data_IF_209915017438
#
_entry.id   IF_209915017438
#
_cell.length_a   1.000
_cell.length_b   1.000
_cell.length_c   1.000
_cell.angle_alpha   90.00
_cell.angle_beta   90.00
_cell.angle_gamma   90.00
#
_symmetry.space_group_name_H-M   'P 1'
#
loop_
_entity.id
_entity.type
_entity.pdbx_description
1 polymer ?
#
# COMPACT_ATOMS: atom_id res chain seq x y z
N UNK A 1 -14.95 11.07 5.33
CA UNK A 1 -14.04 10.95 6.43
C UNK A 1 -13.45 9.89 6.59
N UNK A 2 -11.86 10.10 6.90
CA UNK A 2 -11.29 8.44 6.73
C UNK A 2 -11.80 7.37 8.02
N UNK A 3 -12.17 6.33 7.70
CA UNK A 3 -12.94 5.89 9.11
C UNK A 3 -11.79 4.90 10.24
N UNK A 4 -11.71 5.77 11.09
CA UNK A 4 -10.84 5.35 12.64
C UNK A 4 -11.53 4.08 13.18
N UNK A 5 -10.65 2.81 13.24
CA UNK A 5 -11.26 1.60 13.96
C UNK A 5 -10.70 1.76 15.44
N UNK A 6 -11.83 1.44 16.38
CA UNK A 6 -10.66 1.37 17.94
C UNK A 6 -10.71 -0.18 18.15
N UNK A 7 -9.00 -0.62 18.31
CA UNK A 7 -9.91 -1.97 18.50
C UNK A 7 -9.77 -2.46 20.66
N UNK A 8 -11.13 -3.28 20.90
CA UNK A 8 -11.88 -2.83 21.83
C UNK A 8 -10.95 -3.02 23.24
N UNK A 9 -10.26 -3.85 22.68
CA UNK A 9 -9.31 -4.58 24.02
C UNK A 9 -8.25 -4.12 24.02
N UNK A 10 -6.80 -3.64 22.97
CA UNK A 10 -6.10 -2.27 23.47
C UNK A 10 -6.20 -0.60 23.27
N UNK A 11 -7.68 -0.49 23.13
CA UNK A 11 -7.47 0.90 22.61
C UNK A 11 -6.92 1.65 21.28
N UNK A 12 -5.88 0.54 20.11
CA UNK A 12 -5.17 1.25 19.26
C UNK A 12 -5.99 1.51 18.39
N UNK A 13 -5.73 2.49 17.81
CA UNK A 13 -6.51 2.95 16.81
C UNK A 13 -6.09 2.62 15.49
N UNK A 14 -6.60 1.72 14.16
CA UNK A 14 -6.49 1.42 13.26
C UNK A 14 -6.65 2.22 11.93
N UNK A 15 -6.55 2.84 10.84
CA UNK A 15 -6.35 3.74 10.03
C UNK A 15 -6.43 3.18 9.05
N UNK A 16 -7.17 3.37 8.09
CA UNK A 16 -7.01 2.74 6.76
C UNK A 16 -6.59 3.74 5.22
N UNK A 17 -5.31 3.25 5.04
CA UNK A 17 -4.47 4.38 3.60
C UNK A 17 -4.75 3.75 2.57
N UNK A 18 -5.22 2.82 2.21
CA UNK A 18 -5.06 2.09 0.70
C UNK A 18 -6.59 2.57 0.46
N UNK A 19 -6.68 2.78 -0.90
CA UNK A 19 -8.02 2.86 -2.18
C UNK A 19 -8.58 1.62 -2.12
N UNK A 20 -9.86 1.77 -2.57
CA UNK A 20 -10.57 0.95 -2.86
C UNK A 20 -10.53 0.12 -4.25
N UNK A 21 -10.17 -1.04 -4.31
CA UNK A 21 -9.89 -1.92 -5.59
C UNK A 21 -11.54 -2.22 -6.17
N UNK A 22 -11.65 -2.04 -7.44
CA UNK A 22 -12.39 -2.09 -8.47
C UNK A 22 -12.70 -2.26 -9.70
N UNK A 23 -13.34 -1.86 -10.38
CA UNK A 23 -13.65 -1.47 -11.68
C UNK A 23 -13.62 -0.06 -11.62
N UNK A 24 -12.54 0.27 -12.66
CA UNK A 24 -11.93 2.28 -12.82
C UNK A 24 -10.76 2.31 -11.91
N UNK A 25 -10.64 1.75 -11.26
CA UNK A 25 -9.45 1.83 -9.95
C UNK A 25 -8.21 2.29 -11.27
N UNK A 26 -7.45 3.19 -11.16
CA UNK A 26 -6.57 3.91 -11.92
C UNK A 26 -5.75 3.27 -12.48
N UNK A 27 -5.20 2.77 -13.50
CA UNK A 27 -4.11 1.90 -13.54
C UNK A 27 -2.95 2.79 -14.24
N UNK A 28 -1.69 2.71 -14.03
CA UNK A 28 -0.27 2.99 -15.07
C UNK A 28 -0.68 3.27 -16.28
N UNK A 29 -0.29 4.09 -16.68
CA UNK A 29 -0.18 4.46 -18.01
C UNK A 29 0.67 2.82 -18.86
N UNK A 30 0.32 2.31 -19.53
CA UNK A 30 1.19 0.93 -20.11
C UNK A 30 0.54 -0.25 -19.31
N UNK A 31 -0.08 -0.52 -18.29
CA UNK A 31 -0.53 -1.67 -17.22
C UNK A 31 -2.24 -1.82 -17.73
N UNK A 32 -2.50 -3.03 -18.03
CA UNK A 32 -3.80 -3.59 -18.17
C UNK A 32 -4.40 -3.30 -16.72
N UNK A 33 -5.73 -2.82 -16.81
CA UNK A 33 -6.63 -2.57 -16.04
C UNK A 33 -7.05 -3.87 -14.98
N UNK A 34 -7.17 -3.86 -14.17
CA UNK A 34 -7.71 -4.84 -13.14
C UNK A 34 -8.82 -5.53 -13.63
N UNK A 35 -8.91 -6.91 -13.38
CA UNK A 35 -9.92 -7.61 -14.16
C UNK A 35 -10.45 -8.47 -12.77
N UNK A 36 -11.83 -8.09 -12.52
CA UNK A 36 -12.38 -8.79 -11.29
C UNK A 36 -14.05 -9.41 -11.84
N UNK A 37 -14.19 -10.31 -11.66
CA UNK A 37 -15.47 -11.07 -11.73
C UNK A 37 -15.54 -12.34 -10.93
N UNK A 38 -17.15 -12.63 -10.71
CA UNK A 38 -17.43 -13.80 -10.00
C UNK A 38 -17.82 -14.69 -10.75
N UNK A 39 -16.65 -15.93 -9.88
CA UNK A 39 -16.75 -17.29 -11.10
C UNK A 39 -17.67 -18.23 -10.26
N UNK A 40 -18.02 -17.69 -8.98
CA UNK A 40 -18.90 -19.01 -8.50
C UNK A 40 -20.10 -18.39 -7.71
N UNK A 41 -21.67 -18.41 -7.62
CA UNK A 41 -22.72 -17.84 -7.66
C UNK A 41 -23.04 -18.37 -5.90
N UNK A 42 -23.49 -17.95 -4.75
CA UNK A 42 -23.76 -18.15 -3.49
C UNK A 42 -25.35 -18.93 -3.64
N UNK A 43 -25.82 -18.69 -4.88
CA UNK A 43 -27.43 -19.07 -4.74
C UNK A 43 -27.65 -20.38 -5.47
N UNK A 44 -26.61 -20.58 -6.38
CA UNK A 44 -26.15 -21.62 -7.12
C UNK A 44 -25.77 -22.48 -6.81
N UNK A 45 -24.46 -22.83 -5.93
CA UNK A 45 -23.62 -23.34 -5.10
C UNK A 45 -23.29 -23.52 -3.85
N UNK A 46 -23.85 -22.91 -2.72
CA UNK A 46 -23.78 -22.35 -1.62
C UNK A 46 -22.61 -21.60 -1.42
N UNK A 47 -21.82 -21.13 -2.13
CA UNK A 47 -20.64 -20.27 -2.00
C UNK A 47 -20.24 -19.39 -2.82
N UNK A 48 -19.67 -18.17 -2.62
CA UNK A 48 -19.04 -17.34 -3.37
C UNK A 48 -17.54 -17.14 -3.93
N UNK A 49 -17.11 -17.17 -4.72
CA UNK A 49 -16.12 -17.44 -4.95
C UNK A 49 -15.56 -16.10 -6.73
N UNK A 50 -14.55 -14.82 -6.24
CA UNK A 50 -13.95 -14.19 -7.31
C UNK A 50 -12.78 -14.90 -8.35
N UNK A 51 -12.64 -14.30 -9.61
CA UNK A 51 -11.47 -14.28 -9.69
C UNK A 51 -10.62 -13.06 -10.31
N UNK A 52 -9.87 -12.64 -9.93
CA UNK A 52 -8.99 -11.45 -9.63
C UNK A 52 -7.88 -11.56 -11.28
N UNK A 53 -7.53 -10.66 -12.27
CA UNK A 53 -6.51 -10.69 -13.21
C UNK A 53 -5.75 -9.15 -12.94
N UNK A 54 -4.81 -9.05 -12.18
CA UNK A 54 -3.87 -7.52 -11.96
C UNK A 54 -2.74 -7.81 -12.42
N UNK A 55 -1.79 -7.00 -12.39
CA UNK A 55 -0.18 -6.46 -12.16
C UNK A 55 0.08 -6.40 -10.70
N UNK A 56 0.86 -6.56 -10.60
CA UNK A 56 1.41 -6.47 -9.22
C UNK A 56 1.35 -4.90 -8.61
N UNK A 57 1.64 -3.49 -9.80
CA UNK A 57 1.77 -2.34 -9.55
C UNK A 57 0.14 -2.34 -9.40
N UNK A 58 -1.17 -2.43 -8.62
CA UNK A 58 -2.21 -2.13 -9.38
C UNK A 58 -2.77 -1.06 -7.57
N UNK A 59 -2.92 -0.15 -7.71
CA UNK A 59 -3.97 0.90 -6.69
C UNK A 59 -2.71 0.96 -5.94
N UNK A 60 -2.77 1.02 -4.05
CA UNK A 60 -2.20 0.62 -3.14
C UNK A 60 -1.61 -0.55 -3.41
N UNK A 61 -0.08 -0.47 -3.23
CA UNK A 61 0.72 -1.99 -3.75
C UNK A 61 1.77 -1.18 -2.60
N UNK A 62 2.80 -2.57 -2.71
CA UNK A 62 4.23 -2.63 -2.25
C UNK A 62 5.03 -2.90 -3.49
N UNK A 63 6.14 -2.05 -3.40
CA UNK A 63 7.34 -2.55 -4.04
C UNK A 63 8.70 -3.34 -3.41
N UNK A 64 8.54 -4.87 -4.49
CA UNK A 64 9.85 -5.77 -3.66
C UNK A 64 10.97 -5.22 -4.51
N UNK A 65 12.57 -5.27 -3.52
CA UNK A 65 13.34 -5.35 -4.32
C UNK A 65 13.90 -5.54 -5.99
N UNK A 66 13.35 -6.76 -6.03
CA UNK A 66 13.24 -8.20 -7.33
C UNK A 66 12.35 -6.97 -8.86
N UNK A 67 11.38 -5.80 -7.71
CA UNK A 67 11.38 -5.14 -9.18
C UNK A 67 11.94 -4.17 -9.72
N UNK A 68 13.20 -3.73 -9.00
CA UNK A 68 14.12 -2.51 -9.47
C UNK A 68 15.41 -3.37 -9.90
N UNK A 69 15.74 -4.16 -8.75
CA UNK A 69 17.53 -4.62 -8.62
C UNK A 69 17.37 -6.16 -8.99
N UNK A 70 18.44 -6.72 -10.04
CA UNK A 70 18.34 -7.51 -10.85
C UNK A 70 18.73 -8.15 -9.12
N UNK A 71 18.13 -9.52 -9.47
CA UNK A 71 18.36 -10.57 -8.42
C UNK A 71 18.20 -10.18 -7.35
N UNK A 72 17.38 -9.49 -6.77
CA UNK A 72 16.63 -8.96 -5.56
C UNK A 72 15.90 -9.43 -5.44
N UNK A 73 15.65 -9.79 -3.69
CA UNK A 73 14.46 -10.61 -3.03
C UNK A 73 12.97 -10.29 -3.54
N UNK A 74 11.87 -11.13 -3.86
CA UNK A 74 10.95 -11.39 -3.91
C UNK A 74 9.68 -11.09 -2.88
N UNK A 75 8.65 -11.27 -2.95
CA UNK A 75 7.77 -10.84 -2.23
C UNK A 75 7.77 -12.05 -0.77
N UNK A 76 8.05 -12.91 -1.26
CA UNK A 76 8.04 -14.59 -0.66
C UNK A 76 9.24 -14.54 0.18
N UNK A 77 10.68 -14.18 -0.28
CA UNK A 77 11.51 -14.13 0.44
C UNK A 77 12.00 -12.89 1.66
N UNK A 78 10.86 -11.86 1.53
CA UNK A 78 11.17 -10.89 2.78
C UNK A 78 10.71 -11.43 3.99
N UNK A 79 11.55 -10.75 4.80
CA UNK A 79 11.34 -11.52 6.33
C UNK A 79 9.81 -10.87 6.74
N UNK A 80 9.06 -11.64 7.62
CA UNK A 80 7.91 -10.81 8.10
C UNK A 80 7.80 -9.79 9.02
N UNK A 81 8.95 -9.22 9.66
CA UNK A 81 9.29 -8.36 10.43
C UNK A 81 9.41 -6.94 9.59
N UNK A 82 10.26 -7.29 8.69
CA UNK A 82 9.91 -6.26 7.56
C UNK A 82 8.54 -4.92 7.50
N UNK A 83 7.33 -6.21 7.65
CA UNK A 83 6.36 -5.58 7.12
C UNK A 83 5.32 -4.79 8.40
N UNK A 84 6.33 -4.61 9.33
CA UNK A 84 5.57 -4.27 10.65
C UNK A 84 6.47 -3.40 11.31
N UNK A 85 6.12 -2.01 11.88
CA UNK A 85 7.50 -1.12 12.61
C UNK A 85 6.63 0.75 12.44
N UNK A 86 7.44 1.23 12.96
CA UNK A 86 7.06 2.72 13.36
C UNK A 86 6.97 3.36 11.94
N UNK A 87 6.00 4.31 11.07
CA UNK A 87 5.91 5.00 10.52
C UNK A 87 5.81 6.31 11.31
N UNK A 88 6.05 7.23 10.14
CA UNK A 88 6.45 8.66 10.31
C UNK A 88 6.13 9.44 9.53
N UNK A 89 5.32 10.37 10.10
CA UNK A 89 4.37 10.98 8.91
C UNK A 89 5.07 13.03 9.67
N UNK A 90 5.52 13.08 8.06
CA UNK A 90 6.30 14.52 8.30
C UNK A 90 5.60 15.32 7.02
N UNK A 91 5.00 16.64 7.91
CA UNK A 91 4.17 17.30 6.99
C UNK A 91 5.28 18.23 6.02
N UNK A 92 5.39 18.07 4.50
CA UNK A 92 6.54 19.20 3.81
C UNK A 92 5.37 19.82 2.46
N UNK A 93 5.13 20.87 3.10
CA UNK A 93 4.60 21.65 1.93
C UNK A 93 5.76 22.18 0.85
N UNK A 94 4.99 21.36 -0.09
CA UNK A 94 5.86 21.92 -1.33
C UNK A 94 4.63 22.61 -2.41
N UNK A 95 5.13 23.23 -3.64
CA UNK A 95 4.23 23.47 -4.22
C UNK A 95 4.56 22.49 -5.40
N UNK A 96 3.47 22.23 -6.64
CA UNK A 96 3.97 21.81 -7.45
C UNK A 96 4.78 21.35 -8.44
N UNK A 97 5.69 20.02 -8.63
CA UNK A 97 6.65 20.00 -9.01
C UNK A 97 7.89 20.31 -8.31
N UNK A 98 8.05 21.30 -7.14
CA UNK A 98 8.89 21.62 -6.26
C UNK A 98 9.29 20.06 -5.74
N UNK A 99 10.88 19.60 -5.33
CA UNK A 99 11.71 18.94 -5.29
C UNK A 99 11.51 18.61 -3.40
N UNK A 100 11.50 17.59 -3.19
CA UNK A 100 11.80 16.42 -1.63
C UNK A 100 12.85 16.65 -1.59
N UNK A 101 14.33 17.60 -0.89
CA UNK A 101 15.49 17.34 -0.99
C UNK A 101 15.60 16.53 0.39
N UNK A 102 17.02 16.44 0.54
CA UNK A 102 17.84 16.05 1.86
C UNK A 102 17.76 17.01 2.92
N UNK A 103 17.96 18.23 2.24
CA UNK A 103 18.16 19.81 3.86
C UNK A 103 16.23 19.40 4.38
N UNK A 104 15.10 19.23 3.31
CA UNK A 104 13.77 18.86 3.92
C UNK A 104 13.44 18.09 5.09
N UNK A 105 13.96 16.73 4.79
CA UNK A 105 14.81 15.89 5.31
C UNK A 105 15.00 15.92 7.06
N UNK A 106 16.42 16.48 7.03
CA UNK A 106 16.63 17.05 7.74
C UNK A 106 16.12 17.85 8.88
N UNK A 107 15.26 18.83 7.96
CA UNK A 107 15.11 19.71 9.01
C UNK A 107 13.21 19.20 9.38
N UNK A 108 12.74 18.30 8.66
CA UNK A 108 11.70 17.78 8.96
C UNK A 108 11.18 17.73 10.88
N UNK A 109 9.97 17.62 11.09
CA UNK A 109 9.36 16.91 12.66
C UNK A 109 8.84 15.83 12.35
N UNK A 110 8.32 15.03 13.51
CA UNK A 110 9.28 14.60 14.19
C UNK A 110 10.35 13.69 13.62
N UNK A 111 11.44 13.91 14.43
CA UNK A 111 13.35 12.95 13.99
C UNK A 111 12.71 11.68 12.83
N UNK A 112 13.76 11.45 11.84
CA UNK A 112 13.26 10.34 11.41
C UNK A 112 14.08 8.92 12.24
N UNK A 113 14.01 8.26 12.11
CA UNK A 113 14.76 6.84 12.59
C UNK A 113 15.00 5.94 12.37
N UNK A 114 16.56 5.12 12.33
CA UNK A 114 16.75 3.98 11.92
C UNK A 114 15.51 2.83 12.13
N UNK A 115 14.76 2.50 10.87
CA UNK A 115 13.80 1.04 10.60
C UNK A 115 12.18 2.17 10.35
N UNK A 116 12.24 3.27 10.31
CA UNK A 116 11.32 3.75 10.81
C UNK A 116 10.59 3.74 8.93
N UNK A 117 9.33 3.38 8.69
CA UNK A 117 8.59 3.87 7.28
C UNK A 117 8.36 5.56 7.42
N UNK A 118 8.77 6.00 6.08
CA UNK A 118 9.28 7.61 5.86
C UNK A 118 8.39 8.07 4.59
#
# INVERSE_FOLDING_TARGET
>A
MKTVTTDPYSGLQMVELSHVWGHNAPSMPGDADVLMFRSVKHAQHGVMAQRLKMVMHSGTHMNTPLHLIQKGAGAADIALDHFFGNGVILDMPKNRWELVTASDLAAARPEIRQGDFV
#
